data_IF_619219337752
#
_entry.id   IF_619219337752
#
_cell.length_a   1.000
_cell.length_b   1.000
_cell.length_c   1.000
_cell.angle_alpha   90.00
_cell.angle_beta   90.00
_cell.angle_gamma   90.00
#
_symmetry.space_group_name_H-M   'P 1'
#
loop_
_entity.id
_entity.type
_entity.pdbx_description
1 polymer ?
#
# COMPACT_ATOMS: atom_id res chain seq x y z
N UNK A 1 -16.32 0.14 -18.38
CA UNK A 1 -14.88 0.24 -19.64
C UNK A 1 -16.25 -0.28 -20.30
N UNK A 2 -15.03 0.41 -21.56
CA UNK A 2 -15.52 -0.08 -22.97
C UNK A 2 -14.38 -1.21 -23.85
N UNK A 3 -15.33 -2.31 -24.30
CA UNK A 3 -14.36 -3.38 -25.22
C UNK A 3 -14.77 -2.89 -26.61
N UNK A 4 -15.61 -2.36 -26.92
CA UNK A 4 -15.32 -2.19 -28.46
C UNK A 4 -16.76 -1.00 -28.24
N UNK A 5 -16.42 -0.23 -29.49
CA UNK A 5 -17.70 0.73 -29.67
C UNK A 5 -19.01 0.68 -29.43
N UNK A 6 -19.21 -1.04 -30.19
CA UNK A 6 -20.54 -1.19 -30.65
C UNK A 6 -21.26 -1.15 -28.77
N UNK A 7 -21.11 -1.81 -27.86
CA UNK A 7 -21.53 -2.22 -26.84
C UNK A 7 -21.06 -1.49 -25.46
N UNK A 8 -20.65 -0.55 -26.08
CA UNK A 8 -20.63 0.92 -25.66
C UNK A 8 -19.74 0.62 -23.89
N UNK A 9 -19.58 1.75 -22.91
CA UNK A 9 -19.35 1.41 -21.53
C UNK A 9 -19.92 0.43 -20.58
N UNK A 10 -19.34 -0.23 -19.77
CA UNK A 10 -19.80 -1.24 -19.56
C UNK A 10 -19.31 -1.00 -17.93
N UNK A 11 -20.12 -1.58 -16.52
CA UNK A 11 -19.73 -1.81 -15.16
C UNK A 11 -18.32 -2.96 -15.28
N UNK A 12 -17.34 -2.88 -14.32
CA UNK A 12 -16.43 -3.49 -14.43
C UNK A 12 -16.30 -5.17 -14.21
N UNK A 13 -17.90 -5.52 -13.46
CA UNK A 13 -17.90 -6.64 -13.22
C UNK A 13 -19.00 -7.45 -14.50
N UNK A 14 -19.42 -6.53 -15.04
CA UNK A 14 -19.73 -7.40 -16.60
C UNK A 14 -18.56 -7.68 -18.10
N UNK A 15 -17.22 -7.34 -17.17
CA UNK A 15 -16.79 -7.41 -17.91
C UNK A 15 -16.00 -8.84 -18.23
N UNK A 16 -15.95 -9.95 -19.65
CA UNK A 16 -16.19 -11.22 -19.66
C UNK A 16 -14.95 -11.28 -19.66
N UNK A 17 -13.90 -11.81 -18.13
CA UNK A 17 -12.51 -12.09 -17.98
C UNK A 17 -12.73 -13.68 -17.99
N UNK A 18 -11.84 -14.51 -19.27
CA UNK A 18 -11.96 -15.55 -18.96
C UNK A 18 -10.43 -15.85 -18.55
N UNK A 19 -10.16 -17.43 -18.49
CA UNK A 19 -9.00 -17.98 -17.98
C UNK A 19 -7.44 -17.17 -18.69
N UNK A 20 -7.90 -16.85 -19.68
CA UNK A 20 -6.68 -16.40 -20.83
C UNK A 20 -6.29 -14.80 -20.64
N UNK A 21 -7.99 -14.06 -20.56
CA UNK A 21 -7.87 -12.54 -20.48
C UNK A 21 -7.33 -12.08 -19.00
N UNK A 22 -7.68 -13.74 -18.05
CA UNK A 22 -6.97 -13.22 -16.77
C UNK A 22 -5.24 -13.26 -16.27
N UNK A 23 -4.95 -13.95 -17.36
CA UNK A 23 -2.99 -14.30 -17.74
C UNK A 23 -3.18 -12.76 -18.46
N UNK A 24 -3.22 -12.16 -19.74
CA UNK A 24 -2.93 -11.19 -20.21
C UNK A 24 -3.78 -10.04 -20.13
N UNK A 25 -5.07 -10.01 -19.08
CA UNK A 25 -5.70 -8.61 -19.12
C UNK A 25 -6.67 -8.03 -20.24
N UNK A 26 -7.44 -7.65 -19.97
CA UNK A 26 -8.54 -7.25 -20.67
C UNK A 26 -7.83 -5.74 -21.26
N UNK A 27 -7.62 -5.11 -23.17
CA UNK A 27 -7.43 -4.21 -23.62
C UNK A 27 -9.34 -3.38 -23.66
N UNK A 28 -8.75 -2.72 -23.06
CA UNK A 28 -10.13 -1.41 -22.70
C UNK A 28 -10.11 0.19 -23.41
N UNK A 29 -10.96 0.58 -23.62
CA UNK A 29 -11.30 2.42 -23.75
C UNK A 29 -12.12 2.79 -22.25
N UNK A 30 -11.48 3.41 -22.21
CA UNK A 30 -11.84 4.37 -20.54
C UNK A 30 -12.79 5.66 -21.15
N UNK A 31 -13.39 6.13 -20.51
CA UNK A 31 -14.16 7.65 -20.48
C UNK A 31 -13.12 8.31 -20.68
N UNK A 32 -12.63 9.46 -22.00
CA UNK A 32 -12.27 10.68 -21.84
C UNK A 32 -10.67 10.22 -21.78
N UNK A 33 -10.19 8.96 -22.19
CA UNK A 33 -8.89 8.57 -22.65
C UNK A 33 -8.74 8.35 -23.78
N UNK A 34 -7.64 8.84 -24.37
CA UNK A 34 -7.05 8.97 -26.00
C UNK A 34 -6.54 7.45 -26.51
N UNK A 35 -6.39 6.76 -25.73
CA UNK A 35 -5.79 5.33 -25.90
C UNK A 35 -7.02 4.59 -25.35
N UNK A 36 -6.55 3.51 -25.38
CA UNK A 36 -6.41 1.90 -24.85
C UNK A 36 -6.12 1.54 -23.93
N UNK A 37 -6.16 0.73 -22.84
CA UNK A 37 -5.53 0.66 -21.28
C UNK A 37 -5.47 -0.96 -21.53
N UNK A 38 -5.08 -1.62 -20.56
CA UNK A 38 -4.41 -3.15 -20.41
C UNK A 38 -5.02 -3.00 -18.89
N UNK A 39 -6.33 -3.84 -18.71
CA UNK A 39 -6.88 -4.02 -17.07
C UNK A 39 -6.66 -5.33 -16.96
N UNK A 40 -6.32 -5.33 -15.90
CA UNK A 40 -6.15 -6.60 -15.00
C UNK A 40 -7.24 -6.63 -13.88
N UNK A 41 -7.13 -8.08 -13.75
CA UNK A 41 -8.22 -8.60 -12.42
C UNK A 41 -7.38 -8.84 -11.21
N UNK A 42 -7.36 -8.79 -10.22
CA UNK A 42 -6.06 -9.22 -9.23
C UNK A 42 -7.05 -10.00 -8.51
N UNK A 43 -7.16 -11.03 -7.77
CA UNK A 43 -8.40 -11.69 -6.76
C UNK A 43 -7.03 -11.74 -6.16
N UNK A 44 -7.30 -11.22 -4.17
CA UNK A 44 -6.96 -11.47 -3.47
C UNK A 44 -7.59 -13.07 -2.89
N UNK A 45 -6.54 -13.32 -1.83
CA UNK A 45 -7.16 -14.51 -1.08
C UNK A 45 -8.07 -14.63 -0.72
N UNK A 46 -8.60 -13.21 0.24
CA UNK A 46 -9.94 -13.27 0.74
C UNK A 46 -11.21 -12.90 -0.04
N UNK A 47 -11.16 -12.55 -1.14
CA UNK A 47 -11.91 -12.81 -2.54
C UNK A 47 -12.04 -11.04 -2.65
N UNK A 48 -11.03 -10.42 -2.27
CA UNK A 48 -11.63 -9.39 -2.70
C UNK A 48 -10.68 -8.29 -4.13
N UNK A 49 -11.44 -7.89 -4.97
CA UNK A 49 -10.73 -7.60 -6.12
C UNK A 49 -9.99 -6.71 -6.48
N UNK A 50 -8.90 -6.29 -6.80
CA UNK A 50 -8.16 -4.90 -7.26
C UNK A 50 -7.84 -4.91 -9.00
N UNK A 51 -8.64 -3.53 -9.20
CA UNK A 51 -8.51 -3.37 -10.52
C UNK A 51 -7.11 -2.94 -11.09
N UNK A 52 -6.32 -3.09 -11.76
CA UNK A 52 -5.03 -2.54 -11.79
C UNK A 52 -5.16 -2.36 -13.82
N UNK A 53 -4.90 -0.76 -13.98
CA UNK A 53 -5.07 -0.46 -15.03
C UNK A 53 -3.36 -0.15 -15.73
N UNK A 54 -2.55 -0.78 -16.67
CA UNK A 54 -1.82 -0.29 -17.11
C UNK A 54 -1.59 0.09 -18.45
N UNK A 55 -0.80 1.35 -18.92
CA UNK A 55 -0.51 1.97 -20.05
C UNK A 55 0.02 1.13 -21.46
N UNK A 56 0.19 -0.72 -20.76
CA UNK A 56 0.87 -1.67 -21.73
C UNK A 56 0.36 -1.57 -23.11
N UNK A 57 0.78 -0.92 -24.33
CA UNK A 57 0.39 -1.52 -25.54
C UNK A 57 1.07 -2.61 -25.89
N UNK A 58 0.33 -3.84 -26.24
CA UNK A 58 0.84 -4.71 -27.42
C UNK A 58 1.84 -4.13 -28.27
N UNK A 59 3.15 -3.17 -28.21
CA UNK A 59 3.77 -2.75 -29.45
C UNK A 59 5.16 -3.77 -29.70
N UNK A 60 4.69 -4.50 -30.91
CA UNK A 60 5.33 -5.49 -31.54
C UNK A 60 6.40 -6.69 -30.85
N UNK A 61 5.91 -7.82 -30.44
CA UNK A 61 6.32 -9.03 -30.23
C UNK A 61 8.31 -9.21 -29.75
N UNK A 62 8.26 -7.98 -29.31
CA UNK A 62 10.05 -7.97 -28.38
C UNK A 62 9.77 -7.27 -26.57
N UNK A 63 9.10 -6.58 -26.53
CA UNK A 63 9.21 -6.19 -25.38
C UNK A 63 8.32 -6.56 -24.31
N UNK A 64 8.30 -7.00 -23.03
CA UNK A 64 8.01 -7.71 -21.88
C UNK A 64 6.61 -7.79 -21.97
N UNK A 65 5.85 -8.50 -22.50
CA UNK A 65 4.49 -8.74 -22.41
C UNK A 65 3.65 -7.90 -21.36
N UNK A 66 2.90 -6.84 -20.94
CA UNK A 66 2.58 -6.77 -19.39
C UNK A 66 1.50 -7.59 -19.26
N UNK A 67 1.82 -8.81 -18.38
CA UNK A 67 0.62 -9.66 -17.95
C UNK A 67 0.37 -9.43 -16.40
N UNK A 68 -0.05 -10.14 -16.05
CA UNK A 68 -0.92 -10.51 -14.32
C UNK A 68 0.17 -10.33 -13.49
N UNK A 69 1.04 -11.52 -13.55
CA UNK A 69 2.34 -11.09 -12.77
C UNK A 69 3.07 -9.90 -12.95
N UNK A 70 3.38 -9.19 -13.91
CA UNK A 70 3.73 -7.77 -13.80
C UNK A 70 3.00 -6.84 -13.37
N UNK A 71 1.56 -6.78 -13.21
CA UNK A 71 0.72 -6.44 -12.76
C UNK A 71 0.74 -6.45 -11.66
N UNK A 72 0.82 -7.64 -10.71
CA UNK A 72 0.49 -7.97 -9.41
C UNK A 72 1.80 -7.33 -9.18
N UNK A 73 3.38 -7.67 -9.42
CA UNK A 73 4.38 -6.89 -8.47
C UNK A 73 4.37 -5.21 -8.40
N UNK A 74 3.34 -5.21 -9.67
CA UNK A 74 3.40 -3.46 -9.38
C UNK A 74 2.48 -2.83 -8.49
N UNK A 75 1.22 -3.78 -8.15
CA UNK A 75 0.14 -3.62 -7.35
C UNK A 75 1.18 -3.82 -5.48
N UNK A 76 1.69 -4.77 -5.38
CA UNK A 76 2.62 -5.02 -4.57
C UNK A 76 3.21 -3.97 -4.19
N UNK A 77 3.80 -3.57 -5.04
CA UNK A 77 4.91 -2.22 -4.82
C UNK A 77 4.32 -0.77 -4.44
N UNK A 78 3.26 -0.74 -4.55
CA UNK A 78 1.76 -0.18 -4.74
C UNK A 78 1.71 -0.04 -2.87
N UNK A 79 1.08 -1.17 -2.96
CA UNK A 79 0.76 -1.60 -1.20
C UNK A 79 1.94 -1.64 -0.28
N UNK A 80 3.12 -1.60 -0.54
CA UNK A 80 4.20 -1.57 0.70
C UNK A 80 4.40 0.43 0.63
N UNK A 81 3.83 0.62 -0.17
CA UNK A 81 3.67 2.61 -0.20
C UNK A 81 3.09 2.83 0.44
N UNK A 82 1.60 2.51 0.22
CA UNK A 82 0.18 2.62 1.30
C UNK A 82 0.63 2.20 2.66
N UNK A 83 1.17 0.96 2.61
CA UNK A 83 1.99 0.11 4.45
C UNK A 83 2.30 1.06 4.98
N UNK A 84 3.53 1.74 4.35
CA UNK A 84 4.17 2.91 4.58
C UNK A 84 4.05 3.78 4.91
N UNK A 85 2.93 4.51 4.16
CA UNK A 85 2.66 5.79 4.79
C UNK A 85 1.45 5.79 6.08
N UNK A 86 0.81 4.62 5.93
CA UNK A 86 0.02 4.35 7.35
C UNK A 86 0.71 4.26 8.58
N UNK A 87 1.85 3.13 8.33
CA UNK A 87 2.35 3.08 9.37
C UNK A 87 3.44 4.16 10.02
N UNK A 88 3.78 5.18 9.42
CA UNK A 88 4.72 6.28 9.76
C UNK A 88 3.73 7.93 10.23
N UNK A 89 2.46 7.41 9.33
CA UNK A 89 1.13 8.78 9.94
C UNK A 89 0.62 8.12 11.28
N UNK A 90 0.65 7.19 11.58
CA UNK A 90 -0.12 6.46 12.73
C UNK A 90 0.90 6.14 14.19
N UNK A 91 2.16 5.42 13.69
CA UNK A 91 3.74 5.35 14.65
C UNK A 91 4.32 6.11 14.78
N UNK A 92 4.28 7.59 14.32
CA UNK A 92 5.57 8.01 14.38
C UNK A 92 5.01 9.80 15.04
N UNK A 93 3.75 10.09 14.82
CA UNK A 93 3.25 11.15 15.05
C UNK A 93 3.69 12.74 13.56
N UNK A 94 4.14 12.02 12.30
CA UNK A 94 4.58 12.86 11.51
C UNK A 94 3.68 14.22 11.16
N UNK A 95 2.17 13.53 11.17
CA UNK A 95 1.24 14.99 11.21
C UNK A 95 0.93 15.73 12.28
N UNK A 96 1.94 15.20 13.45
CA UNK A 96 1.28 16.30 14.79
C UNK A 96 2.19 17.30 15.22
N UNK A 97 3.14 17.23 14.10
CA UNK A 97 4.03 18.74 14.34
C UNK A 97 3.70 20.24 14.56
N UNK A 98 2.92 20.74 15.33
CA UNK A 98 2.88 22.06 15.66
C UNK A 98 3.43 23.59 15.26
N UNK A 99 5.31 23.04 14.63
CA UNK A 99 5.86 24.06 14.83
C UNK A 99 5.33 25.21 13.10
N UNK A 100 5.61 26.27 13.09
CA UNK A 100 5.56 27.15 12.15
C UNK A 100 6.72 27.29 10.83
N UNK A 101 7.55 26.76 11.63
CA UNK A 101 9.33 27.08 10.85
C UNK A 101 9.53 25.97 9.94
N UNK A 102 10.08 26.29 8.48
CA UNK A 102 10.07 24.79 7.89
C UNK A 102 11.25 24.18 7.97
N UNK A 103 12.34 24.94 8.78
CA UNK A 103 13.12 23.63 9.18
C UNK A 103 13.30 22.89 9.94
N UNK A 104 12.20 23.73 11.21
CA UNK A 104 11.55 22.59 12.48
C UNK A 104 10.73 21.23 11.88
N UNK A 105 9.91 21.82 10.84
CA UNK A 105 8.83 20.68 10.19
C UNK A 105 9.50 19.46 9.67
N UNK A 106 10.69 20.18 8.65
CA UNK A 106 11.62 19.28 8.41
C UNK A 106 12.56 18.54 9.41
N UNK A 107 12.96 19.11 10.40
CA UNK A 107 13.58 17.94 11.54
C UNK A 107 12.96 17.09 12.22
N UNK A 108 11.93 17.45 12.35
CA UNK A 108 10.10 16.50 12.79
C UNK A 108 10.41 15.55 11.83
N UNK A 109 10.00 15.42 10.70
CA UNK A 109 9.97 14.65 9.80
C UNK A 109 11.32 13.75 10.19
N UNK A 110 12.42 14.17 9.69
CA UNK A 110 13.60 13.21 9.82
C UNK A 110 13.79 12.84 11.18
N UNK A 111 13.25 12.87 12.48
CA UNK A 111 12.86 12.33 13.61
C UNK A 111 12.05 11.06 13.38
N UNK A 112 10.69 11.88 12.74
CA UNK A 112 9.26 10.60 12.58
C UNK A 112 10.48 9.32 11.40
N UNK A 113 11.09 9.90 10.53
CA UNK A 113 11.32 8.17 9.31
C UNK A 113 12.54 7.68 10.25
N UNK A 114 13.30 7.89 11.07
CA UNK A 114 14.40 7.21 12.04
C UNK A 114 13.32 6.72 12.80
N UNK A 115 12.78 7.16 13.30
CA UNK A 115 11.78 6.23 14.37
C UNK A 115 11.25 5.28 14.09
N UNK A 116 10.40 5.54 12.95
CA UNK A 116 10.10 3.91 12.04
C UNK A 116 11.01 3.18 11.74
N UNK A 117 11.79 3.80 11.14
CA UNK A 117 12.86 2.76 10.67
C UNK A 117 13.23 1.69 11.59
N UNK A 118 13.59 2.29 13.19
CA UNK A 118 13.82 1.42 14.18
C UNK A 118 13.23 0.58 14.56
N UNK A 119 11.12 0.98 14.76
CA UNK A 119 10.37 -0.10 14.94
C UNK A 119 10.33 -1.04 13.77
N UNK A 120 10.70 -0.73 13.01
CA UNK A 120 10.48 -1.54 11.63
C UNK A 120 11.68 -2.65 11.92
N UNK A 121 12.85 -2.33 12.17
CA UNK A 121 14.32 -3.30 12.38
C UNK A 121 13.92 -3.43 13.81
N UNK A 122 13.06 -3.48 14.53
CA UNK A 122 12.85 -4.04 16.08
C UNK A 122 11.59 -4.86 15.62
N UNK A 123 10.80 -4.56 14.98
CA UNK A 123 9.83 -5.63 14.29
C UNK A 123 10.07 -7.02 13.80
N UNK A 124 11.05 -6.93 12.80
CA UNK A 124 11.34 -7.29 12.02
C UNK A 124 12.58 -8.95 13.57
N UNK A 125 13.38 -8.22 14.18
CA UNK A 125 14.20 -8.53 15.11
C UNK A 125 13.27 -9.81 15.89
N UNK A 126 12.30 -9.28 16.42
CA UNK A 126 11.57 -9.84 17.86
C UNK A 126 10.42 -10.64 16.48
N UNK A 127 10.06 -10.63 15.31
CA UNK A 127 9.23 -11.68 14.30
C UNK A 127 7.93 -11.47 14.90
N UNK A 128 7.92 -10.06 14.89
CA UNK A 128 6.67 -9.13 15.42
C UNK A 128 5.86 -8.03 14.45
N UNK A 129 4.90 -7.46 14.26
CA UNK A 129 4.41 -6.69 13.67
C UNK A 129 4.90 -5.35 14.15
N UNK A 130 5.13 -4.25 13.67
CA UNK A 130 5.31 -3.01 14.00
C UNK A 130 4.50 -2.08 15.08
N UNK A 131 3.37 -2.88 14.80
CA UNK A 131 2.18 -2.14 15.92
C UNK A 131 2.12 -2.72 17.55
N UNK A 132 2.69 -3.73 17.29
CA UNK A 132 2.70 -4.72 18.58
C UNK A 132 4.35 -4.20 19.05
N UNK A 133 5.57 -3.83 18.29
CA UNK A 133 6.41 -3.14 18.86
C UNK A 133 6.31 -2.06 19.56
N UNK A 134 5.39 -0.61 19.08
CA UNK A 134 5.32 0.04 19.58
C UNK A 134 4.15 0.08 20.74
N UNK A 135 3.04 -0.48 20.68
CA UNK A 135 2.34 -1.07 21.74
C UNK A 135 3.15 -0.80 23.15
N UNK A 136 4.06 -1.90 22.96
CA UNK A 136 4.77 -2.87 23.50
C UNK A 136 6.14 -2.13 24.75
N UNK A 137 6.29 -1.12 24.09
CA UNK A 137 7.27 -0.34 23.95
C UNK A 137 7.54 -0.18 25.84
N UNK A 138 6.49 0.06 26.30
CA UNK A 138 6.77 0.42 27.76
C UNK A 138 5.58 -0.54 28.65
N UNK A 139 5.07 -1.74 28.22
CA UNK A 139 4.38 -2.12 28.90
C UNK A 139 4.51 -3.43 30.01
N UNK A 140 6.15 -3.79 29.97
CA UNK A 140 6.78 -4.48 30.95
C UNK A 140 7.37 -3.55 31.58
N UNK A 141 8.01 -2.42 31.78
CA UNK A 141 8.65 -0.96 32.85
C UNK A 141 7.37 -0.43 33.32
N UNK A 142 5.96 -0.42 32.79
CA UNK A 142 4.76 -0.10 33.51
C UNK A 142 3.66 -1.28 34.10
N UNK A 143 4.13 -2.50 34.10
CA UNK A 143 3.84 -3.63 34.73
C UNK A 143 4.36 -3.73 36.06
N UNK A 144 5.99 -3.31 35.97
CA UNK A 144 6.81 -3.39 36.98
C UNK A 144 6.38 -1.96 38.47
N UNK A 145 6.52 -0.93 37.42
CA UNK A 145 6.25 0.29 38.08
C UNK A 145 4.62 0.04 38.82
N UNK A 146 3.95 -0.51 38.17
CA UNK A 146 2.70 -0.69 39.37
C UNK A 146 2.42 -1.63 40.23
N UNK A 147 3.52 -2.63 40.14
CA UNK A 147 3.53 -3.45 41.24
C UNK A 147 4.41 -3.04 42.50
N UNK A 148 5.54 -2.27 41.96
CA UNK A 148 6.52 -1.60 43.12
C UNK A 148 6.61 0.01 42.07
N UNK A 149 5.67 0.81 43.17
CA UNK A 149 5.73 1.96 42.27
C UNK A 149 7.02 2.78 43.01
N UNK A 150 8.09 3.04 42.18
CA UNK A 150 9.25 3.75 42.27
C UNK A 150 8.82 5.26 43.19
N UNK A 151 7.66 5.45 42.52
CA UNK A 151 7.27 7.13 43.15
C UNK A 151 5.84 6.84 43.93
N UNK A 152 6.19 6.57 45.05
CA UNK A 152 4.72 6.92 46.45
C UNK A 152 3.68 7.29 46.17
N UNK A 153 2.24 7.06 46.28
CA UNK A 153 1.56 8.30 46.28
C UNK A 153 1.26 8.64 47.97
N UNK A 154 1.15 10.11 47.75
CA UNK A 154 1.00 11.01 48.73
C UNK A 154 -0.40 10.64 49.41
#
# INVERSE_FOLDING_TARGET
MSLNREIGYQHLDELPFDEQSLVRGLTVKLKECPFMVMLFMIVAPNGDIDWVITAGRPRNDLDHAVNLFVAEIKNDNRWQVEQFQREFKQLTGSEKCQCRKARSQRNHLACCYHAWVSLKVKAKQMKTTVYQVRQGLFTDYLVQQLMCPTVHAV
#
